data_IF_904264670869
#
_entry.id   IF_904264670869
#
_cell.length_a   1.000
_cell.length_b   1.000
_cell.length_c   1.000
_cell.angle_alpha   90.00
_cell.angle_beta   90.00
_cell.angle_gamma   90.00
#
_symmetry.space_group_name_H-M   'P 1'
#
loop_
_entity.id
_entity.type
_entity.pdbx_description
1 polymer ?
#
# COMPACT_ATOMS: atom_id res chain seq x y z
N UNK A 1 10.12 15.11 14.88
CA UNK A 1 8.80 15.29 14.15
C UNK A 1 9.34 15.09 12.33
N UNK A 2 9.60 15.99 12.30
CA UNK A 2 9.63 16.49 10.68
C UNK A 2 11.29 15.67 10.27
N UNK A 3 12.48 15.40 11.09
CA UNK A 3 13.70 14.86 10.68
C UNK A 3 13.12 13.14 10.95
N UNK A 4 12.46 12.69 12.37
CA UNK A 4 12.02 11.46 11.72
C UNK A 4 11.33 11.01 10.63
N UNK A 5 10.64 11.49 10.30
CA UNK A 5 9.81 11.03 9.10
C UNK A 5 10.82 11.06 7.67
N UNK A 6 11.27 12.00 7.68
CA UNK A 6 12.39 12.03 6.48
C UNK A 6 13.37 10.84 6.73
N UNK A 7 14.38 11.04 7.77
CA UNK A 7 15.01 9.73 8.03
C UNK A 7 14.07 8.22 7.76
N UNK A 8 13.23 7.97 8.06
CA UNK A 8 12.13 6.87 7.67
C UNK A 8 11.30 6.47 6.58
N UNK A 9 11.21 7.97 5.63
CA UNK A 9 10.45 7.98 4.31
C UNK A 9 12.60 7.39 3.26
N UNK A 10 13.66 7.94 3.81
CA UNK A 10 14.82 7.48 3.46
C UNK A 10 14.90 5.89 3.35
N UNK A 11 14.77 5.06 4.52
CA UNK A 11 14.69 3.78 5.20
C UNK A 11 12.95 3.13 3.81
N UNK A 12 12.25 3.65 3.96
CA UNK A 12 10.71 3.00 3.27
C UNK A 12 11.20 3.13 1.99
N UNK A 13 11.65 4.11 1.37
CA UNK A 13 12.36 4.12 -0.21
C UNK A 13 13.33 3.41 -0.54
N UNK A 14 14.17 3.12 -0.26
CA UNK A 14 15.21 2.35 -0.43
C UNK A 14 15.03 0.98 -0.44
N UNK A 15 13.73 0.44 0.83
CA UNK A 15 13.29 -0.77 0.59
C UNK A 15 11.89 -0.85 -0.45
N UNK A 16 11.48 -0.61 -0.65
CA UNK A 16 10.10 0.07 -1.36
C UNK A 16 10.17 0.38 -3.14
N UNK A 17 11.19 0.98 -3.11
CA UNK A 17 11.47 1.84 -4.79
C UNK A 17 11.12 1.04 -5.80
N UNK A 18 11.43 -0.56 -5.84
CA UNK A 18 10.90 -1.39 -7.06
C UNK A 18 9.58 -1.33 -6.89
N UNK A 19 8.81 -1.22 -6.35
CA UNK A 19 7.22 -1.33 -6.19
C UNK A 19 6.89 0.04 -6.13
N UNK A 20 7.02 1.02 -6.49
CA UNK A 20 6.86 3.06 -6.66
C UNK A 20 6.23 2.64 -8.36
N UNK A 21 5.81 3.36 -8.83
CA UNK A 21 4.38 3.69 -9.84
C UNK A 21 3.96 2.65 -9.89
N UNK A 22 3.32 1.09 -9.24
CA UNK A 22 2.17 0.16 -9.08
C UNK A 22 1.10 1.25 -8.88
N UNK A 23 0.27 1.07 -9.93
CA UNK A 23 -1.05 1.64 -9.80
C UNK A 23 -1.64 0.84 -11.12
N UNK A 24 -2.91 0.03 -10.32
CA UNK A 24 -3.75 -0.70 -11.08
C UNK A 24 -5.27 0.25 -10.78
N UNK A 25 -6.19 0.31 -12.16
CA UNK A 25 -7.35 0.78 -12.69
C UNK A 25 -8.79 0.16 -12.72
N UNK A 26 -9.60 0.28 -12.46
CA UNK A 26 -10.84 -0.44 -12.81
C UNK A 26 -12.23 -0.39 -12.37
N UNK A 27 -12.99 -0.13 -13.18
CA UNK A 27 -14.30 0.10 -12.54
C UNK A 27 -14.67 1.77 -11.59
N UNK A 28 -13.65 2.46 -12.04
CA UNK A 28 -13.40 3.73 -11.48
C UNK A 28 -12.44 4.12 -10.30
N UNK A 29 -12.02 2.72 -9.95
CA UNK A 29 -11.18 2.73 -8.25
C UNK A 29 -10.05 3.12 -9.11
N UNK A 30 -9.15 3.32 -8.18
CA UNK A 30 -7.58 3.46 -8.48
C UNK A 30 -6.85 3.25 -7.31
N UNK A 31 -6.15 1.76 -7.15
CA UNK A 31 -5.10 1.05 -6.52
C UNK A 31 -3.84 1.81 -6.43
N UNK A 32 -2.89 2.11 -5.95
CA UNK A 32 -1.95 2.57 -5.61
C UNK A 32 -1.08 2.23 -4.31
N UNK A 33 0.48 2.36 -4.84
CA UNK A 33 1.31 1.95 -3.94
C UNK A 33 1.51 3.23 -2.96
N UNK A 34 1.42 3.06 -1.44
CA UNK A 34 1.96 4.88 -0.71
C UNK A 34 3.53 4.83 -0.87
N UNK A 35 3.72 5.56 -1.66
CA UNK A 35 5.02 6.08 -1.92
C UNK A 35 5.83 6.91 -0.50
N UNK A 36 4.78 7.40 0.15
CA UNK A 36 5.85 8.43 1.38
C UNK A 36 5.04 8.42 2.37
N UNK A 37 6.04 8.12 3.21
CA UNK A 37 5.83 7.75 4.93
C UNK A 37 4.36 9.15 5.46
N UNK A 38 4.84 9.90 4.51
CA UNK A 38 3.61 11.34 5.15
C UNK A 38 2.33 10.88 4.15
N UNK A 39 1.54 10.06 3.13
CA UNK A 39 0.87 9.38 2.94
C UNK A 39 0.23 8.97 4.08
N UNK A 40 0.93 8.14 4.50
CA UNK A 40 0.01 7.06 5.64
C UNK A 40 -0.05 7.83 6.96
N UNK A 41 -0.18 9.18 6.71
CA UNK A 41 -0.55 9.96 8.11
C UNK A 41 -2.11 10.41 7.39
N UNK A 42 -2.14 10.58 6.11
CA UNK A 42 -2.71 11.42 5.54
C UNK A 42 -4.32 9.85 5.40
N UNK A 43 -3.71 9.26 4.83
CA UNK A 43 -4.85 7.86 4.76
C UNK A 43 -5.34 7.43 6.20
N UNK A 44 -4.55 7.50 7.57
CA UNK A 44 -4.91 7.06 8.96
C UNK A 44 -5.90 8.21 9.22
N UNK A 45 -5.49 9.85 8.58
CA UNK A 45 -6.52 10.71 9.17
C UNK A 45 -7.96 10.85 8.20
N UNK A 46 -7.97 10.42 7.10
CA UNK A 46 -9.03 10.46 6.05
C UNK A 46 -9.77 8.90 6.71
N UNK A 47 -8.87 7.86 6.67
CA UNK A 47 -9.81 7.03 7.44
C UNK A 47 -10.24 6.43 8.69
N UNK A 48 -9.31 7.06 9.09
CA UNK A 48 -10.20 7.21 11.15
C UNK A 48 -9.00 5.98 11.37
N UNK A 49 -7.87 5.27 11.03
CA UNK A 49 -7.51 4.29 11.22
C UNK A 49 -6.09 4.18 11.68
N UNK A 50 -5.39 3.46 12.51
CA UNK A 50 -3.96 3.37 12.81
C UNK A 50 -3.00 3.04 12.00
N UNK A 51 -2.93 2.98 10.74
CA UNK A 51 -1.97 2.97 9.73
C UNK A 51 -0.63 3.49 10.14
N UNK A 52 -0.64 4.61 9.98
CA UNK A 52 0.33 5.84 10.84
C UNK A 52 0.77 4.78 12.27
N UNK A 53 -0.01 5.00 13.47
CA UNK A 53 0.42 4.63 14.50
C UNK A 53 0.91 3.35 14.78
N UNK A 54 1.12 2.51 14.31
CA UNK A 54 1.74 1.22 14.12
C UNK A 54 2.40 1.32 13.22
N UNK A 55 3.06 2.16 12.66
CA UNK A 55 4.24 2.01 11.65
C UNK A 55 4.46 0.75 10.82
N UNK A 56 2.75 0.99 9.90
CA UNK A 56 3.32 -0.14 9.18
C UNK A 56 4.46 0.54 8.09
N UNK A 57 5.10 1.24 8.18
CA UNK A 57 6.05 1.69 6.66
C UNK A 57 6.74 1.40 7.20
N UNK A 58 7.73 0.50 8.58
CA UNK A 58 8.93 -0.08 8.82
C UNK A 58 8.53 -1.57 8.32
N UNK A 59 7.26 -2.20 8.05
CA UNK A 59 7.35 -3.67 8.08
C UNK A 59 7.93 -4.04 6.58
N UNK A 60 8.95 -4.76 6.67
CA UNK A 60 9.96 -5.13 5.79
C UNK A 60 9.03 -6.03 4.98
N UNK A 61 7.85 -6.68 5.62
CA UNK A 61 7.06 -7.98 4.83
C UNK A 61 5.80 -7.67 4.23
N UNK A 62 5.42 -6.36 4.52
CA UNK A 62 3.84 -5.63 4.27
C UNK A 62 4.04 -4.51 2.81
N UNK A 63 3.62 -4.71 1.93
CA UNK A 63 3.34 -3.01 1.25
C UNK A 63 1.90 -2.99 1.67
N UNK A 64 1.57 -1.94 1.56
CA UNK A 64 0.17 -1.04 1.45
C UNK A 64 0.30 -0.34 0.34
N UNK A 65 -1.31 0.14 0.08
CA UNK A 65 -1.81 0.31 -1.10
C UNK A 65 -2.87 1.05 -0.79
N UNK A 66 -3.16 2.20 -1.62
CA UNK A 66 -4.48 3.12 -1.16
C UNK A 66 -5.06 2.70 -2.42
N UNK A 67 -6.43 2.63 -1.49
CA UNK A 67 -7.90 2.27 -3.00
C UNK A 67 -8.39 3.66 -2.83
N UNK A 68 -8.50 4.57 -4.35
CA UNK A 68 -9.01 5.30 -4.11
C UNK A 68 -10.27 5.82 -5.11
N UNK A 69 -11.31 6.89 -4.92
CA UNK A 69 -12.24 7.10 -5.89
C UNK A 69 -12.30 8.67 -6.14
N UNK A 70 -12.50 8.82 -7.12
CA UNK A 70 -12.19 10.54 -7.70
C UNK A 70 -11.23 11.26 -6.41
N UNK A 71 -9.97 10.79 -6.32
CA UNK A 71 -8.80 10.79 -5.66
C UNK A 71 -9.35 10.56 -4.26
N UNK A 72 -10.49 10.50 -3.37
CA UNK A 72 -10.48 10.50 -2.18
C UNK A 72 -10.28 9.01 -2.00
N UNK A 73 -9.55 8.56 -0.56
CA UNK A 73 -8.94 7.30 0.29
C UNK A 73 -10.69 6.65 0.40
N UNK A 74 -10.60 5.36 0.26
CA UNK A 74 -11.78 4.61 0.66
C UNK A 74 -10.75 3.00 1.40
N UNK A 75 -10.07 2.92 1.29
CA UNK A 75 -9.37 1.60 1.68
C UNK A 75 -8.21 1.74 1.90
N UNK A 76 -7.69 1.60 2.51
CA UNK A 76 -6.07 0.69 2.23
C UNK A 76 -5.89 -0.64 2.55
N UNK A 77 -5.19 -1.22 1.37
CA UNK A 77 -4.91 -2.63 1.45
C UNK A 77 -3.31 -2.90 2.06
N UNK A 78 -3.07 -4.08 3.03
CA UNK A 78 -2.12 -5.00 3.50
C UNK A 78 -1.46 -6.21 2.52
N UNK A 79 -1.08 -5.67 1.72
CA UNK A 79 -0.28 -6.92 1.28
C UNK A 79 1.27 -7.73 1.66
N UNK A 80 0.94 -9.10 2.52
CA UNK A 80 2.26 -9.56 2.76
C UNK A 80 3.63 -10.37 1.51
N UNK A 81 4.60 -9.53 1.17
CA UNK A 81 5.41 -10.11 0.50
C UNK A 81 5.38 -11.52 0.08
N UNK A 82 5.73 -12.09 1.70
CA UNK A 82 6.47 -13.51 1.91
C UNK A 82 5.35 -14.37 1.06
N UNK A 83 4.08 -14.25 1.83
CA UNK A 83 3.34 -14.61 1.46
C UNK A 83 2.52 -14.47 -0.19
N UNK A 84 2.37 -13.49 -0.47
CA UNK A 84 2.08 -12.98 -1.68
C UNK A 84 0.26 -12.56 -1.44
N UNK A 85 -0.13 -12.67 -0.74
CA UNK A 85 -1.45 -12.32 -0.32
C UNK A 85 -2.13 -11.01 0.15
N UNK A 86 -3.09 -10.71 0.13
CA UNK A 86 -3.98 -9.59 0.49
C UNK A 86 -4.35 -9.77 2.35
N UNK A 87 -2.88 -9.24 3.17
CA UNK A 87 -3.20 -9.64 4.70
C UNK A 87 -4.83 -8.73 5.22
N UNK A 88 -5.00 -7.78 4.76
CA UNK A 88 -6.03 -6.37 5.06
C UNK A 88 -6.52 -6.28 4.29
N UNK A 89 -7.23 -5.35 4.38
CA UNK A 89 -8.27 -4.87 3.60
C UNK A 89 -9.65 -3.87 4.41
N UNK A 90 -9.02 -2.54 4.24
CA UNK A 90 -10.02 -1.89 5.37
C UNK A 90 -10.37 -0.47 4.98
N UNK A 91 -11.32 -0.20 5.01
CA UNK A 91 -11.79 1.56 5.01
C UNK A 91 -11.68 1.87 6.39
N UNK A 92 -12.83 3.07 6.26
CA UNK A 92 -13.31 3.63 7.26
C UNK A 92 -13.25 3.51 8.51
N UNK A 93 -12.85 3.73 9.91
CA UNK A 93 -12.92 3.21 11.03
C UNK A 93 -13.14 1.42 10.84
N UNK A 94 -11.73 0.80 10.36
CA UNK A 94 -11.66 -0.09 9.98
C UNK A 94 -12.81 -1.12 9.44
N UNK A 95 -13.60 -0.59 9.32
CA UNK A 95 -15.18 -0.91 8.21
C UNK A 95 -15.00 -1.36 6.78
N UNK A 96 -15.39 -2.40 6.15
CA UNK A 96 -15.01 -2.47 4.63
C UNK A 96 -16.20 -1.60 4.02
N UNK A 97 -15.99 -0.51 3.00
CA UNK A 97 -16.37 0.43 2.18
C UNK A 97 -17.16 -0.62 1.18
N UNK A 98 -18.53 -0.07 0.46
CA UNK A 98 -18.87 -0.40 -0.53
C UNK A 98 -18.43 -0.97 -1.56
N UNK A 99 -17.75 -0.77 -1.36
CA UNK A 99 -16.31 -0.72 -2.54
C UNK A 99 -15.09 -2.10 -2.33
N UNK A 100 -15.37 -2.91 -0.98
CA UNK A 100 -14.28 -3.63 -0.71
C UNK A 100 -14.26 -4.82 -1.56
N UNK A 101 -15.03 -5.18 -2.53
CA UNK A 101 -15.40 -6.47 -3.15
C UNK A 101 -14.63 -6.23 -4.44
N UNK A 102 -14.88 -5.19 -5.29
CA UNK A 102 -14.08 -4.28 -6.17
C UNK A 102 -13.02 -4.13 -5.86
N UNK A 103 -12.33 -3.74 -5.04
CA UNK A 103 -11.12 -3.44 -4.50
C UNK A 103 -10.51 -4.57 -4.43
N UNK A 104 -11.05 -5.92 -3.54
CA UNK A 104 -9.72 -7.21 -3.53
C UNK A 104 -10.24 -7.98 -4.33
N UNK A 105 -11.44 -7.76 -5.55
CA UNK A 105 -10.61 -8.65 -6.84
C UNK A 105 -10.26 -7.85 -7.85
N UNK A 106 -9.94 -6.69 -7.84
CA UNK A 106 -8.71 -5.76 -8.40
C UNK A 106 -7.29 -6.27 -8.17
N UNK A 107 -7.48 -5.97 -6.63
CA UNK A 107 -6.06 -6.26 -6.23
C UNK A 107 -5.57 -7.93 -6.25
N UNK A 108 -6.46 -8.66 -6.32
CA UNK A 108 -6.22 -10.09 -6.50
C UNK A 108 -5.99 -10.60 -7.69
N UNK A 109 -6.43 -9.68 -8.76
CA UNK A 109 -6.26 -10.21 -10.26
C UNK A 109 -4.58 -9.72 -10.87
N UNK A 110 -4.03 -7.98 -10.11
CA UNK A 110 -3.00 -7.98 -10.08
C UNK A 110 -1.66 -8.08 -9.24
N UNK A 111 -2.17 -9.30 -8.30
CA UNK A 111 -0.99 -9.19 -7.25
C UNK A 111 0.11 -10.22 -8.26
N UNK A 112 0.05 -10.86 -9.33
CA UNK A 112 1.25 -11.04 -10.03
C UNK A 112 2.15 -9.86 -10.27
N UNK A 113 1.65 -8.68 -10.64
CA UNK A 113 2.43 -7.50 -11.13
C UNK A 113 4.03 -7.33 -9.63
N UNK A 114 3.32 -7.31 -8.39
CA UNK A 114 4.36 -7.31 -7.59
C UNK A 114 5.26 -8.80 -7.34
N UNK A 115 4.63 -9.63 -7.82
CA UNK A 115 5.30 -10.86 -7.52
C UNK A 115 6.97 -10.66 -8.91
N UNK A 116 6.19 -10.17 -9.99
CA UNK A 116 7.08 -9.94 -10.97
C UNK A 116 8.25 -8.70 -10.35
N UNK A 117 7.68 -7.61 -9.63
CA UNK A 117 8.77 -6.70 -9.22
C UNK A 117 9.61 -7.29 -8.65
N UNK A 118 9.50 -8.06 -7.43
CA UNK A 118 10.24 -9.30 -6.53
C UNK A 118 11.25 -10.13 -7.42
N UNK A 119 10.66 -10.89 -8.17
CA UNK A 119 11.65 -11.29 -8.98
C UNK A 119 13.00 -10.54 -9.96
N UNK A 120 12.49 -9.24 -10.38
CA UNK A 120 13.56 -7.85 -10.75
C UNK A 120 14.92 -7.94 -9.81
N UNK A 121 14.45 -7.50 -8.61
CA UNK A 121 15.06 -7.09 -7.83
C UNK A 121 16.60 -8.56 -7.39
N UNK A 122 15.58 -9.32 -7.44
CA UNK A 122 16.88 -10.77 -7.59
C UNK A 122 17.66 -10.90 -8.27
N UNK A 123 17.22 -10.34 -9.71
CA UNK A 123 18.27 -10.29 -11.03
C UNK A 123 19.17 -9.59 -10.97
N UNK A 124 18.70 -8.25 -10.55
CA UNK A 124 20.16 -7.41 -10.50
C UNK A 124 21.03 -7.11 -9.06
N UNK A 125 20.74 -8.06 -8.52
CA UNK A 125 21.77 -8.76 -7.38
C UNK A 125 22.75 -9.63 -7.30
N UNK A 126 22.12 -10.49 -8.98
CA UNK A 126 23.39 -11.26 -8.85
C UNK A 126 24.47 -11.19 -10.37
#
# INVERSE_FOLDING_TARGET
>A
MRAEIEKAQGLYAEEKKQFFGLCFSGAGITISVLENVSEFMTEGDSLRHCVFTNEYFKKIDSLLFSARIDNKPIETIEVSLSKMEIAQCRGLRNHNSKHHKAIFSLMKKNLYQIRSRMKKKKAEQC
#
